data_IF_555432533930
#
_entry.id   IF_555432533930
#
_cell.length_a   1.000
_cell.length_b   1.000
_cell.length_c   1.000
_cell.angle_alpha   90.00
_cell.angle_beta   90.00
_cell.angle_gamma   90.00
#
_symmetry.space_group_name_H-M   'P 1'
#
loop_
_entity.id
_entity.type
_entity.pdbx_description
1 polymer ?
#
# COMPACT_ATOMS: atom_id res chain seq x y z
N UNK A 1 19.88 -33.47 -19.00
CA UNK A 1 18.79 -32.32 -18.48
C UNK A 1 19.07 -32.24 -17.28
N UNK A 2 19.26 -30.85 -16.73
CA UNK A 2 19.67 -30.37 -15.43
C UNK A 2 18.01 -29.65 -15.24
N UNK A 3 17.55 -30.02 -13.54
CA UNK A 3 15.92 -29.03 -13.19
C UNK A 3 16.51 -28.03 -12.99
N UNK A 4 15.21 -27.00 -13.63
CA UNK A 4 14.94 -25.94 -13.37
C UNK A 4 13.84 -25.73 -12.58
N UNK A 5 14.84 -24.85 -11.53
CA UNK A 5 14.23 -23.98 -10.03
C UNK A 5 13.92 -22.60 -10.58
N UNK A 6 12.16 -22.66 -10.75
CA UNK A 6 11.80 -21.18 -10.64
C UNK A 6 11.16 -20.90 -9.48
N UNK A 7 11.09 -19.63 -9.09
CA UNK A 7 11.09 -18.91 -7.78
C UNK A 7 9.48 -18.46 -8.09
N UNK A 8 8.28 -19.25 -8.34
CA UNK A 8 7.38 -18.53 -8.65
C UNK A 8 6.60 -18.83 -7.09
N UNK A 9 6.81 -17.53 -6.86
CA UNK A 9 5.79 -16.80 -5.15
C UNK A 9 5.25 -15.96 -6.40
N UNK A 10 3.45 -16.06 -6.51
CA UNK A 10 2.72 -15.30 -6.05
C UNK A 10 2.69 -14.57 -4.63
N UNK A 11 3.77 -13.51 -4.19
CA UNK A 11 2.86 -13.09 -3.16
C UNK A 11 1.92 -12.41 -3.40
N UNK A 12 0.89 -12.10 -2.16
CA UNK A 12 0.04 -11.48 -1.98
C UNK A 12 0.72 -10.78 -1.07
N UNK A 13 1.60 -9.77 -1.12
CA UNK A 13 2.15 -8.48 -0.51
C UNK A 13 1.02 -8.00 0.84
N UNK A 14 -0.16 -8.15 0.08
CA UNK A 14 -1.33 -7.65 1.04
C UNK A 14 -2.14 -8.27 2.10
N UNK A 15 -1.66 -9.42 1.41
CA UNK A 15 -1.96 -10.71 2.63
C UNK A 15 -0.07 -10.44 3.80
N UNK A 16 0.99 -10.59 3.72
CA UNK A 16 1.61 -10.62 4.32
C UNK A 16 2.64 -9.58 4.95
N UNK A 17 1.94 -8.39 4.63
CA UNK A 17 2.58 -7.15 5.17
C UNK A 17 1.21 -6.16 5.65
N UNK A 18 1.29 -6.17 7.24
CA UNK A 18 0.02 -5.10 7.67
C UNK A 18 0.42 -3.80 7.32
N UNK A 19 1.66 -3.41 6.94
CA UNK A 19 2.06 -2.32 6.29
C UNK A 19 0.59 -1.58 4.87
N UNK A 20 1.45 -2.61 4.03
CA UNK A 20 0.93 -2.40 2.50
C UNK A 20 -0.63 -2.67 2.46
N UNK A 21 -0.97 -3.64 3.50
CA UNK A 21 -2.41 -3.43 3.88
C UNK A 21 -3.50 -2.80 4.14
N UNK A 22 -2.70 -1.80 4.93
CA UNK A 22 -3.20 -0.75 5.51
C UNK A 22 -2.95 0.47 5.05
N UNK A 23 -1.90 0.61 4.02
CA UNK A 23 -1.92 1.54 2.74
C UNK A 23 -3.41 1.51 1.98
N UNK A 24 -3.15 0.25 1.26
CA UNK A 24 -4.40 -0.31 0.65
C UNK A 24 -5.95 0.05 0.87
N UNK A 25 -5.90 -0.57 2.46
CA UNK A 25 -7.16 0.01 2.93
C UNK A 25 -7.76 1.41 3.06
N UNK A 26 -6.48 2.26 3.14
CA UNK A 26 -6.90 3.57 3.24
C UNK A 26 -6.85 4.50 2.48
N UNK A 27 -6.40 3.99 0.99
CA UNK A 27 -6.53 4.25 -0.38
C UNK A 27 -7.94 3.67 -1.30
N UNK A 28 -8.65 2.64 -0.94
CA UNK A 28 -9.62 2.46 -0.89
C UNK A 28 -11.06 3.08 -0.32
N UNK A 29 -10.70 3.46 0.74
CA UNK A 29 -11.52 4.14 1.66
C UNK A 29 -11.47 5.59 0.99
N UNK A 30 -10.34 6.41 0.49
CA UNK A 30 -10.82 7.25 0.09
C UNK A 30 -11.10 7.85 -1.48
N UNK A 31 -10.77 6.62 -1.94
CA UNK A 31 -11.47 6.26 -3.40
C UNK A 31 -13.46 6.22 -3.14
N UNK A 32 -13.70 5.76 -2.45
CA UNK A 32 -15.18 5.36 -1.91
C UNK A 32 -15.66 6.29 -0.94
N UNK A 33 -15.08 7.17 -0.14
CA UNK A 33 -15.26 8.39 0.95
C UNK A 33 -15.36 9.49 0.56
N UNK A 34 -14.75 10.11 -1.13
CA UNK A 34 -13.93 11.31 -1.16
C UNK A 34 -12.82 11.89 -0.57
N UNK A 35 -11.89 10.98 -0.32
CA UNK A 35 -10.81 11.17 0.23
C UNK A 35 -10.81 10.42 1.68
N UNK A 36 -9.54 10.29 2.10
CA UNK A 36 -8.61 10.21 3.11
C UNK A 36 -8.08 11.41 3.87
N UNK A 37 -9.49 11.90 4.74
CA UNK A 37 -8.84 13.53 5.30
C UNK A 37 -7.86 13.11 7.02
N UNK A 38 -6.03 13.03 6.20
CA UNK A 38 -5.16 13.33 6.64
C UNK A 38 -4.10 13.58 6.20
N UNK A 39 -4.44 14.53 4.94
CA UNK A 39 -3.91 16.43 5.07
C UNK A 39 -5.04 17.06 4.08
N UNK A 40 -4.83 17.83 5.30
CA UNK A 40 -5.62 19.41 5.16
C UNK A 40 -4.83 19.42 3.97
N UNK A 41 -5.01 20.11 3.16
CA UNK A 41 -3.92 20.57 1.96
C UNK A 41 -3.28 22.38 2.65
N UNK A 42 -3.34 22.04 3.72
CA UNK A 42 -2.23 23.39 4.83
C UNK A 42 -1.40 22.17 5.55
N UNK A 43 -1.07 21.02 5.56
CA UNK A 43 -0.03 20.17 5.82
C UNK A 43 1.37 20.33 5.25
N UNK A 44 1.60 21.20 4.57
CA UNK A 44 2.69 21.39 4.36
C UNK A 44 3.72 21.36 5.51
N UNK A 45 5.02 20.88 5.83
CA UNK A 45 6.00 20.53 6.66
C UNK A 45 6.52 22.21 6.80
N UNK A 46 6.46 22.50 7.81
CA UNK A 46 6.82 23.95 7.57
C UNK A 46 8.06 23.51 8.16
N UNK A 47 9.42 24.39 7.35
CA UNK A 47 10.46 24.69 7.02
C UNK A 47 11.21 23.14 7.82
N UNK A 48 12.19 23.20 6.98
CA UNK A 48 13.80 23.43 7.17
C UNK A 48 14.55 24.75 6.58
#
# INVERSE_FOLDING_TARGET
MLPEIELVADVDVVAMSPLVRGMVMAVSYADTEGGIGLTASGAMNWRI
#
